data_IF_176590454601
#
_entry.id   IF_176590454601
#
_cell.length_a   1.000
_cell.length_b   1.000
_cell.length_c   1.000
_cell.angle_alpha   90.00
_cell.angle_beta   90.00
_cell.angle_gamma   90.00
#
_symmetry.space_group_name_H-M   'P 1'
#
loop_
_entity.id
_entity.type
_entity.pdbx_description
1 polymer ?
#
# COMPACT_ATOMS: atom_id res chain seq x y z
N UNK A 1 -18.78 4.82 -34.13
CA UNK A 1 -17.73 4.08 -34.08
C UNK A 1 -16.66 5.05 -33.31
N UNK A 2 -16.66 6.48 -33.17
CA UNK A 2 -15.90 7.02 -32.32
C UNK A 2 -15.74 7.09 -31.13
N UNK A 3 -16.92 6.75 -30.48
CA UNK A 3 -16.91 6.28 -28.70
C UNK A 3 -15.73 5.32 -28.19
N UNK A 4 -15.63 4.03 -28.99
CA UNK A 4 -14.78 3.49 -28.80
C UNK A 4 -13.36 3.12 -28.81
N UNK A 5 -12.92 4.52 -29.64
CA UNK A 5 -11.03 4.64 -29.55
C UNK A 5 -10.90 5.50 -28.56
N UNK A 6 -11.61 6.23 -27.81
CA UNK A 6 -11.45 7.26 -26.99
C UNK A 6 -10.97 6.51 -25.76
N UNK A 7 -11.56 4.88 -25.47
CA UNK A 7 -11.64 4.41 -23.82
C UNK A 7 -9.83 3.92 -23.77
N UNK A 8 -9.94 3.20 -25.13
CA UNK A 8 -8.34 2.66 -25.54
C UNK A 8 -7.36 3.99 -25.37
N UNK A 9 -7.60 5.29 -25.40
CA UNK A 9 -7.31 6.33 -25.00
C UNK A 9 -7.08 6.74 -23.60
N UNK A 10 -8.24 6.56 -23.27
CA UNK A 10 -8.18 6.67 -21.58
C UNK A 10 -8.25 5.59 -20.58
N UNK A 11 -7.53 4.77 -20.96
CA UNK A 11 -6.53 3.87 -20.17
C UNK A 11 -4.82 3.97 -20.25
N UNK A 12 -4.60 4.76 -21.51
CA UNK A 12 -3.42 5.33 -22.08
C UNK A 12 -3.27 6.60 -20.85
N UNK A 13 -4.26 7.33 -20.87
CA UNK A 13 -3.94 8.47 -19.87
C UNK A 13 -3.98 8.18 -18.33
N UNK A 14 -4.34 6.99 -17.78
CA UNK A 14 -4.05 6.12 -16.45
C UNK A 14 -2.75 6.04 -16.23
N UNK A 15 -1.85 5.66 -17.68
CA UNK A 15 -0.59 5.02 -17.09
C UNK A 15 0.46 6.26 -17.65
N UNK A 16 0.10 7.29 -17.03
CA UNK A 16 0.96 8.71 -17.32
C UNK A 16 1.39 9.25 -16.12
N UNK A 17 2.53 9.53 -15.50
CA UNK A 17 2.62 10.53 -14.60
C UNK A 17 1.94 12.03 -14.82
N UNK A 18 1.41 12.72 -13.99
CA UNK A 18 1.18 13.74 -14.59
C UNK A 18 2.42 14.63 -14.71
N UNK A 19 3.12 14.68 -15.28
CA UNK A 19 4.08 15.72 -15.74
C UNK A 19 3.15 16.68 -15.95
N UNK A 20 4.19 17.55 -15.13
CA UNK A 20 3.88 19.46 -14.88
C UNK A 20 4.16 19.61 -16.48
N UNK A 21 3.29 20.63 -16.96
CA UNK A 21 3.53 21.01 -18.06
C UNK A 21 4.73 21.61 -18.70
N UNK A 22 5.12 20.51 -19.79
CA UNK A 22 5.78 20.65 -20.58
C UNK A 22 5.47 19.86 -22.04
N UNK A 23 5.31 20.48 -23.08
CA UNK A 23 4.44 19.49 -24.53
C UNK A 23 5.71 18.82 -24.65
N UNK A 24 5.38 17.64 -24.09
CA UNK A 24 5.90 16.12 -24.20
C UNK A 24 5.16 15.32 -25.71
N UNK A 25 6.00 15.92 -26.87
CA UNK A 25 5.77 15.36 -27.83
C UNK A 25 6.39 13.45 -27.82
N UNK A 26 5.43 12.83 -27.98
CA UNK A 26 5.95 11.06 -27.77
C UNK A 26 5.70 10.29 -29.10
N UNK A 27 7.10 10.23 -29.76
CA UNK A 27 6.86 9.70 -31.11
C UNK A 27 6.39 8.51 -30.93
N UNK A 28 5.14 7.73 -32.14
CA UNK A 28 4.17 6.78 -32.03
C UNK A 28 4.67 6.06 -33.60
N UNK A 29 4.53 5.03 -33.89
CA UNK A 29 4.39 4.28 -34.57
C UNK A 29 3.52 3.63 -34.97
N UNK A 30 2.96 2.82 -36.16
CA UNK A 30 1.97 1.88 -35.99
C UNK A 30 0.99 1.69 -37.19
N UNK A 31 0.18 0.44 -37.21
CA UNK A 31 -0.57 0.11 -38.42
C UNK A 31 -2.20 0.03 -38.02
N UNK A 32 -3.38 0.49 -38.53
CA UNK A 32 -4.36 0.75 -38.40
C UNK A 32 -4.97 -0.47 -39.90
N UNK A 33 -5.37 -1.75 -39.70
CA UNK A 33 -5.88 -2.27 -40.14
C UNK A 33 -7.70 -2.39 -40.19
N UNK A 34 -8.04 -1.43 -41.37
CA UNK A 34 -9.74 -1.36 -41.01
C UNK A 34 -10.18 -2.58 -41.96
N UNK A 35 -10.24 -3.62 -42.34
CA UNK A 35 -10.81 -4.54 -43.51
C UNK A 35 -10.50 -5.75 -42.07
N UNK A 36 -9.17 -6.34 -41.42
CA UNK A 36 -8.71 -7.51 -40.89
C UNK A 36 -9.55 -6.46 -39.04
N UNK A 37 -10.07 -5.71 -38.81
CA UNK A 37 -10.31 -4.61 -37.57
C UNK A 37 -8.82 -5.14 -36.20
N UNK A 38 -7.47 -4.56 -36.94
CA UNK A 38 -6.66 -4.39 -36.23
C UNK A 38 -6.21 -3.41 -35.83
N UNK A 39 -5.45 -3.41 -34.92
CA UNK A 39 -5.08 -2.20 -34.55
C UNK A 39 -3.37 -2.88 -33.72
N UNK A 40 -2.11 -1.92 -33.95
CA UNK A 40 -1.07 -1.74 -33.34
C UNK A 40 -0.42 -0.99 -33.48
N UNK A 41 -0.20 -0.34 -32.23
CA UNK A 41 0.85 1.32 -31.99
C UNK A 41 1.59 0.49 -31.05
N UNK A 42 3.01 1.73 -31.56
CA UNK A 42 4.07 1.49 -30.52
C UNK A 42 4.05 2.74 -30.10
N UNK A 43 4.71 3.25 -29.06
CA UNK A 43 5.18 4.45 -28.80
C UNK A 43 6.24 4.21 -27.68
N UNK A 44 7.09 4.81 -28.66
CA UNK A 44 8.69 4.94 -28.24
C UNK A 44 8.93 6.36 -26.72
N UNK A 45 9.50 5.99 -25.71
CA UNK A 45 9.19 6.83 -24.37
C UNK A 45 10.72 7.05 -24.58
N UNK A 46 11.87 6.90 -25.41
CA UNK A 46 13.13 7.40 -25.15
C UNK A 46 13.95 5.80 -23.78
N UNK A 47 15.20 6.01 -23.94
CA UNK A 47 15.81 5.12 -23.08
C UNK A 47 15.76 3.75 -23.13
N UNK A 48 15.34 3.43 -24.33
CA UNK A 48 14.91 2.15 -24.48
C UNK A 48 13.51 1.62 -24.29
N UNK A 49 12.51 2.67 -23.56
CA UNK A 49 11.24 2.30 -22.57
C UNK A 49 10.31 2.68 -23.64
N UNK A 50 9.67 1.43 -24.06
CA UNK A 50 8.25 2.00 -24.63
C UNK A 50 6.71 1.23 -24.36
N UNK A 51 5.83 1.45 -24.64
CA UNK A 51 4.52 0.66 -24.66
C UNK A 51 3.76 0.43 -26.29
N UNK A 52 3.60 -0.90 -26.57
CA UNK A 52 2.87 -0.97 -27.58
C UNK A 52 1.17 -1.58 -26.85
N UNK A 53 0.50 -1.25 -28.26
CA UNK A 53 -0.72 -1.55 -27.65
C UNK A 53 -1.27 -2.49 -28.95
N UNK A 54 -1.58 -3.84 -29.08
CA UNK A 54 -2.69 -4.28 -30.08
C UNK A 54 -3.83 -4.89 -29.32
N UNK A 55 -4.85 -4.45 -30.31
CA UNK A 55 -6.07 -4.76 -30.23
C UNK A 55 -6.59 -5.32 -31.46
N UNK A 56 -7.50 -6.54 -31.52
CA UNK A 56 -8.14 -7.17 -32.74
C UNK A 56 -9.69 -7.39 -32.31
N UNK A 57 -10.65 -7.15 -33.61
CA UNK A 57 -11.93 -7.15 -33.33
C UNK A 57 -12.64 -8.49 -33.84
N UNK A 58 -12.85 -9.55 -33.12
CA UNK A 58 -13.74 -10.52 -34.00
C UNK A 58 -14.89 -10.29 -34.45
N UNK A 59 -15.52 -11.30 -34.99
CA UNK A 59 -17.13 -11.17 -36.08
C UNK A 59 -17.98 -11.19 -35.17
N UNK A 60 -17.94 -11.56 -33.49
CA UNK A 60 -18.83 -11.37 -32.74
C UNK A 60 -18.48 -9.92 -31.96
N UNK A 61 -17.78 -9.13 -32.47
CA UNK A 61 -17.17 -7.70 -31.96
C UNK A 61 -16.80 -7.43 -30.56
N UNK A 62 -16.21 -9.11 -30.22
CA UNK A 62 -15.68 -8.91 -29.19
C UNK A 62 -14.15 -8.55 -29.38
N UNK A 63 -13.38 -7.66 -28.67
CA UNK A 63 -12.33 -7.28 -28.63
C UNK A 63 -11.10 -7.91 -28.01
N UNK A 64 -9.91 -8.26 -28.33
CA UNK A 64 -9.03 -8.70 -27.45
C UNK A 64 -7.93 -7.59 -27.80
N UNK A 65 -7.03 -7.71 -26.48
CA UNK A 65 -5.95 -6.49 -26.56
C UNK A 65 -5.01 -7.22 -26.05
N UNK A 66 -3.61 -6.79 -26.06
CA UNK A 66 -2.52 -6.56 -25.88
C UNK A 66 -1.33 -5.57 -25.52
N UNK A 67 -1.12 -5.15 -24.34
CA UNK A 67 -0.54 -3.52 -23.88
C UNK A 67 0.88 -4.60 -23.33
N UNK A 68 1.79 -4.08 -24.45
CA UNK A 68 3.26 -4.62 -23.80
C UNK A 68 3.53 -3.56 -23.49
N UNK A 69 4.49 -3.12 -21.95
CA UNK A 69 4.83 -2.16 -20.76
C UNK A 69 6.40 -2.69 -21.00
N UNK A 70 7.71 -1.79 -21.41
CA UNK A 70 9.01 -2.03 -21.36
C UNK A 70 9.20 -1.01 -20.43
N UNK A 71 10.10 -1.42 -19.39
CA UNK A 71 11.12 -0.44 -18.81
C UNK A 71 10.22 1.06 -18.38
N UNK A 72 9.16 0.85 -18.06
CA UNK A 72 8.24 2.47 -17.97
C UNK A 72 8.65 3.14 -16.81
N UNK A 73 9.52 3.75 -16.34
CA UNK A 73 9.24 4.79 -15.40
C UNK A 73 8.06 4.55 -15.32
N UNK A 74 7.46 4.69 -13.40
CA UNK A 74 6.51 5.45 -12.84
C UNK A 74 6.69 5.86 -11.30
N UNK A 75 5.89 6.32 -11.00
CA UNK A 75 5.95 7.38 -9.19
C UNK A 75 6.39 6.18 -8.46
N UNK A 76 6.09 4.75 -8.39
CA UNK A 76 6.40 3.78 -7.53
C UNK A 76 7.65 2.92 -8.00
N UNK A 77 7.82 2.17 -9.08
CA UNK A 77 8.49 1.34 -9.67
C UNK A 77 9.04 1.69 -11.22
N UNK A 78 10.28 1.54 -11.42
CA UNK A 78 10.10 1.04 -13.07
C UNK A 78 9.29 -0.74 -13.52
N UNK A 79 8.33 -0.02 -14.22
CA UNK A 79 7.41 -1.65 -14.74
C UNK A 79 7.87 -1.95 -15.73
N UNK A 80 7.73 -3.60 -16.28
CA UNK A 80 7.56 -4.32 -17.20
C UNK A 80 6.70 -5.12 -17.75
N UNK A 81 5.52 -5.29 -18.24
CA UNK A 81 4.54 -6.19 -17.95
C UNK A 81 3.92 -6.56 -19.39
N UNK A 82 3.59 -7.70 -19.66
CA UNK A 82 2.52 -7.99 -21.14
C UNK A 82 0.86 -7.92 -20.18
N UNK A 83 0.16 -6.72 -20.84
CA UNK A 83 -1.40 -7.13 -20.35
C UNK A 83 -2.13 -7.31 -21.51
N UNK A 84 -2.66 -8.67 -20.95
CA UNK A 84 -3.63 -9.23 -22.35
C UNK A 84 -5.21 -9.01 -21.74
N UNK A 85 -6.09 -8.72 -22.28
CA UNK A 85 -7.74 -8.78 -22.30
C UNK A 85 -8.26 -9.09 -22.92
N UNK A 86 -9.32 -8.87 -22.70
CA UNK A 86 -10.71 -9.76 -23.98
C UNK A 86 -11.64 -8.58 -22.87
N UNK A 87 -12.87 -8.22 -24.34
CA UNK A 87 -14.03 -7.58 -23.84
C UNK A 87 -14.57 -8.10 -24.41
N UNK A 88 -15.83 -8.21 -23.72
CA UNK A 88 -17.06 -8.90 -24.73
C UNK A 88 -18.17 -8.16 -24.57
N UNK A 89 -19.36 -7.48 -25.39
CA UNK A 89 -20.18 -7.12 -24.91
C UNK A 89 -21.88 -7.90 -24.30
N UNK A 90 -22.09 -7.32 -23.43
CA UNK A 90 -23.25 -8.50 -22.44
C UNK A 90 -24.74 -8.33 -22.83
N UNK A 91 -25.12 -7.36 -24.25
CA UNK A 91 -26.18 -6.92 -24.65
C UNK A 91 -26.06 -6.05 -25.71
N UNK A 92 -26.59 -6.40 -26.91
CA UNK A 92 -26.46 -5.77 -28.38
C UNK A 92 -27.36 -4.60 -27.94
N UNK A 93 -28.66 -4.40 -27.75
CA UNK A 93 -29.48 -3.34 -27.88
C UNK A 93 -30.12 -2.23 -26.35
N UNK A 94 -29.29 -3.19 -25.30
CA UNK A 94 -29.89 -2.43 -24.08
C UNK A 94 -28.96 -1.28 -24.04
N UNK A 95 -29.66 -0.35 -23.57
CA UNK A 95 -29.09 1.23 -23.42
C UNK A 95 -29.43 1.20 -21.99
N UNK A 96 -28.15 1.30 -20.83
CA UNK A 96 -26.90 1.36 -21.73
C UNK A 96 -26.04 0.70 -21.83
N UNK A 97 -24.89 0.11 -22.81
CA UNK A 97 -24.47 -0.69 -23.27
C UNK A 97 -23.10 -0.79 -21.93
N UNK A 98 -23.07 -2.32 -21.63
CA UNK A 98 -22.41 -2.60 -20.99
C UNK A 98 -21.18 -3.82 -21.51
N UNK A 99 -19.82 -3.35 -21.13
CA UNK A 99 -18.86 -4.72 -21.70
C UNK A 99 -18.45 -5.55 -20.37
N UNK A 100 -18.77 -6.38 -20.34
CA UNK A 100 -17.43 -7.15 -19.60
C UNK A 100 -16.28 -7.56 -20.22
N UNK A 101 -15.29 -7.56 -19.48
CA UNK A 101 -13.91 -7.36 -19.37
C UNK A 101 -13.08 -8.51 -18.90
N UNK A 102 -11.95 -9.00 -19.13
CA UNK A 102 -11.47 -10.00 -18.75
C UNK A 102 -9.51 -9.69 -18.52
N UNK A 103 -8.82 -9.06 -17.94
CA UNK A 103 -7.42 -8.48 -17.82
C UNK A 103 -6.12 -9.86 -17.71
N UNK A 104 -5.40 -10.25 -17.84
CA UNK A 104 -4.27 -10.66 -17.27
C UNK A 104 -2.67 -10.28 -17.37
N UNK A 105 -1.66 -9.77 -16.39
CA UNK A 105 -0.72 -9.72 -16.72
C UNK A 105 0.48 -10.73 -17.09
N UNK A 106 1.52 -10.40 -17.54
CA UNK A 106 1.79 -11.55 -17.87
C UNK A 106 3.61 -10.94 -17.71
N UNK A 107 4.78 -11.59 -17.43
CA UNK A 107 5.99 -11.40 -17.16
C UNK A 107 6.31 -10.07 -16.48
N UNK A 108 5.60 -9.99 -15.87
CA UNK A 108 5.56 -8.91 -14.31
C UNK A 108 6.56 -8.78 -13.90
N UNK A 109 7.72 -7.19 -13.97
CA UNK A 109 8.85 -6.83 -13.45
C UNK A 109 8.36 -5.79 -12.77
N UNK A 110 8.58 -5.33 -11.73
CA UNK A 110 8.79 -3.91 -11.08
C UNK A 110 10.37 -3.56 -10.33
N UNK A 111 10.98 -3.27 -11.08
CA UNK A 111 12.58 -2.49 -10.40
C UNK A 111 13.17 -3.84 -10.52
N UNK A 112 13.09 -4.27 -11.99
CA UNK A 112 13.45 -5.68 -12.25
C UNK A 112 13.29 -6.92 -11.47
N UNK A 113 12.64 -6.87 -10.19
CA UNK A 113 11.97 -8.13 -9.72
C UNK A 113 10.76 -8.52 -10.35
N UNK A 114 10.99 -9.82 -10.36
CA UNK A 114 9.86 -10.49 -10.70
C UNK A 114 8.52 -10.34 -9.72
N UNK A 115 7.44 -10.40 -10.07
CA UNK A 115 6.25 -10.56 -9.53
C UNK A 115 4.80 -11.01 -10.02
N UNK A 116 3.91 -11.19 -8.94
CA UNK A 116 2.97 -11.93 -8.84
C UNK A 116 2.07 -11.78 -10.60
N UNK A 117 1.40 -12.78 -11.17
CA UNK A 117 0.58 -12.18 -12.00
C UNK A 117 -0.33 -11.70 -11.66
N UNK A 118 -0.95 -10.21 -12.23
CA UNK A 118 -2.25 -10.02 -12.32
C UNK A 118 -3.36 -10.69 -13.18
N UNK A 119 -4.44 -10.46 -12.28
CA UNK A 119 -6.10 -11.92 -13.38
C UNK A 119 -6.79 -10.73 -12.56
N UNK A 120 -7.62 -10.19 -13.58
CA UNK A 120 -9.07 -9.23 -13.40
C UNK A 120 -10.26 -9.74 -14.16
N UNK A 121 -11.06 -9.22 -13.38
CA UNK A 121 -12.42 -9.05 -13.70
C UNK A 121 -13.19 -7.58 -13.71
N UNK A 122 -13.92 -7.34 -14.59
CA UNK A 122 -14.50 -6.11 -14.40
C UNK A 122 -15.56 -5.79 -15.64
N UNK A 123 -16.43 -4.94 -15.70
CA UNK A 123 -16.97 -4.37 -15.95
C UNK A 123 -17.15 -3.00 -16.32
N UNK A 124 -17.70 -2.53 -17.80
CA UNK A 124 -17.83 -1.16 -17.96
C UNK A 124 -19.16 -0.67 -18.42
N UNK A 125 -19.49 -0.19 -17.76
CA UNK A 125 -21.16 0.35 -17.84
C UNK A 125 -21.32 1.90 -17.28
N UNK A 126 -21.94 3.03 -18.01
CA UNK A 126 -22.80 4.33 -16.82
C UNK A 126 -21.17 4.94 -17.24
N UNK A 127 -20.34 4.80 -17.82
CA UNK A 127 -18.99 6.14 -17.93
C UNK A 127 -18.49 5.51 -16.40
N UNK A 128 -18.61 4.11 -16.10
CA UNK A 128 -17.86 3.63 -14.72
C UNK A 128 -17.50 2.04 -14.85
N UNK A 129 -15.95 1.60 -14.75
CA UNK A 129 -15.47 0.73 -14.34
C UNK A 129 -15.52 -0.32 -13.33
N UNK A 130 -16.48 -0.98 -13.14
CA UNK A 130 -16.09 -1.91 -12.06
C UNK A 130 -15.59 -3.03 -12.00
N UNK A 131 -14.73 -3.11 -10.99
CA UNK A 131 -13.50 -3.83 -10.63
C UNK A 131 -14.74 -5.00 -10.03
N UNK A 132 -14.54 -6.24 -10.44
CA UNK A 132 -15.18 -7.34 -9.73
C UNK A 132 -13.95 -8.09 -8.90
N UNK A 133 -13.03 -8.35 -10.04
CA UNK A 133 -12.14 -8.97 -9.23
C UNK A 133 -10.84 -8.27 -9.59
N UNK A 134 -9.61 -8.01 -8.85
CA UNK A 134 -8.46 -8.06 -9.51
C UNK A 134 -7.30 -8.40 -8.69
N UNK A 135 -6.69 -9.60 -8.42
CA UNK A 135 -5.83 -10.29 -7.63
C UNK A 135 -4.48 -10.38 -8.51
N UNK A 136 -3.67 -9.91 -7.52
CA UNK A 136 -2.18 -9.83 -7.74
C UNK A 136 -1.43 -10.37 -6.80
N UNK A 137 -0.86 -11.85 -6.67
CA UNK A 137 -0.44 -12.73 -5.50
C UNK A 137 -1.30 -12.90 -4.45
N UNK A 138 -1.09 -12.63 -3.56
CA UNK A 138 -1.83 -12.19 -1.75
C UNK A 138 -2.78 -10.87 -1.96
N UNK A 139 -3.08 -10.33 -3.11
CA UNK A 139 -3.00 -8.83 -3.27
C UNK A 139 -4.75 -9.12 -4.14
N UNK A 140 -5.53 -8.60 -3.22
CA UNK A 140 -6.75 -8.54 -4.41
C UNK A 140 -7.48 -6.55 -4.02
N UNK A 141 -7.77 -6.40 -4.97
CA UNK A 141 -8.34 -5.58 -5.36
C UNK A 141 -9.96 -5.68 -5.63
N UNK A 142 -11.06 -4.80 -5.66
CA UNK A 142 -12.46 -4.83 -5.88
C UNK A 142 -12.97 -3.42 -6.28
N UNK A 143 -13.99 -2.94 -6.50
CA UNK A 143 -14.65 -1.79 -6.54
C UNK A 143 -15.33 -0.86 -7.75
N UNK A 144 -15.27 0.51 -7.68
CA UNK A 144 -15.26 0.99 -8.99
C UNK A 144 -14.02 2.28 -9.22
N UNK A 145 -14.20 2.95 -10.53
CA UNK A 145 -13.99 3.65 -10.80
C UNK A 145 -14.86 4.71 -11.73
N UNK A 146 -15.43 6.06 -11.69
CA UNK A 146 -16.09 6.41 -12.33
C UNK A 146 -15.03 7.93 -13.13
N UNK A 147 -15.60 7.88 -14.19
CA UNK A 147 -14.82 8.54 -15.65
C UNK A 147 -15.49 10.00 -15.64
N UNK A 148 -16.36 10.36 -15.33
CA UNK A 148 -17.35 11.01 -15.03
C UNK A 148 -17.04 12.30 -14.36
N UNK A 149 -16.64 12.37 -13.28
CA UNK A 149 -15.95 12.92 -12.31
C UNK A 149 -14.92 13.31 -11.70
N UNK A 150 -13.79 13.36 -12.92
CA UNK A 150 -12.42 13.90 -12.17
C UNK A 150 -11.30 12.47 -12.07
N UNK A 151 -12.14 11.59 -12.48
CA UNK A 151 -11.60 9.88 -12.04
C UNK A 151 -11.87 9.69 -10.57
N UNK A 152 -13.25 9.77 -10.01
CA UNK A 152 -13.48 9.20 -8.50
C UNK A 152 -13.19 8.60 -8.03
N UNK A 153 -12.95 7.44 -7.27
CA UNK A 153 -12.40 6.21 -6.97
C UNK A 153 -12.93 5.55 -5.60
N UNK A 154 -13.63 4.23 -5.54
CA UNK A 154 -14.41 3.26 -4.50
C UNK A 154 -13.66 2.30 -4.95
N UNK A 155 -12.60 1.85 -4.12
CA UNK A 155 -11.55 0.80 -4.08
C UNK A 155 -11.72 0.26 -2.38
N UNK A 156 -11.37 -0.99 -2.76
CA UNK A 156 -11.48 -2.08 -1.63
C UNK A 156 -10.00 -2.93 -1.48
N UNK A 157 -9.35 -2.58 -0.85
CA UNK A 157 -7.64 -3.55 -1.39
C UNK A 157 -7.50 -5.00 -0.23
N UNK A 158 -8.01 -5.75 -0.15
CA UNK A 158 -7.17 -6.81 0.54
C UNK A 158 -5.80 -7.28 0.61
N UNK A 159 -5.67 -7.85 1.55
CA UNK A 159 -3.61 -8.12 1.90
C UNK A 159 -3.88 -9.41 2.54
N UNK A 160 -4.03 -10.96 1.88
CA UNK A 160 -3.71 -11.96 2.59
C UNK A 160 -2.21 -12.27 2.84
N UNK A 161 -1.88 -11.96 3.94
CA UNK A 161 -0.71 -12.79 4.32
C UNK A 161 0.81 -11.87 3.43
N UNK A 162 0.22 -11.33 2.79
CA UNK A 162 1.19 -10.86 2.23
C UNK A 162 2.73 -10.81 2.84
N UNK A 163 4.00 -10.80 1.89
CA UNK A 163 5.24 -11.05 2.66
C UNK A 163 5.61 -9.90 3.39
N UNK A 164 6.22 -9.76 4.56
CA UNK A 164 6.94 -8.29 4.85
C UNK A 164 7.88 -7.69 4.41
N UNK A 165 8.63 -8.35 3.74
CA UNK A 165 9.87 -7.89 2.99
C UNK A 165 9.11 -7.00 1.96
N UNK A 166 8.37 -7.74 1.01
CA UNK A 166 7.61 -7.47 -0.12
C UNK A 166 6.98 -6.06 -0.14
N UNK A 167 6.18 -6.13 1.38
CA UNK A 167 5.44 -5.22 1.69
C UNK A 167 6.17 -3.81 1.90
N UNK A 168 7.66 -4.09 2.77
CA UNK A 168 8.62 -2.92 3.46
C UNK A 168 9.18 -2.69 1.71
N UNK A 169 9.58 -3.13 0.68
CA UNK A 169 10.07 -2.49 -0.07
C UNK A 169 9.22 -2.08 -1.14
N UNK A 170 7.50 -1.83 -1.09
CA UNK A 170 6.33 -0.96 -1.65
C UNK A 170 6.30 0.11 -0.78
N UNK A 171 6.36 0.41 0.30
CA UNK A 171 6.46 1.43 1.01
C UNK A 171 7.96 2.24 0.99
N UNK A 172 8.73 1.97 1.42
CA UNK A 172 10.23 2.75 1.48
C UNK A 172 10.93 2.54 0.46
N UNK A 173 10.94 1.60 -0.76
CA UNK A 173 12.15 1.17 -1.92
C UNK A 173 13.61 1.01 -1.43
N UNK A 174 13.57 0.31 0.08
CA UNK A 174 14.43 0.05 0.62
C UNK A 174 14.53 -1.66 0.30
N UNK A 175 15.26 -2.11 -0.55
CA UNK A 175 15.27 -3.34 -1.66
C UNK A 175 15.65 -4.04 -0.86
N UNK A 176 16.05 -3.82 0.18
CA UNK A 176 17.08 -4.68 1.12
C UNK A 176 17.34 -4.71 2.78
N UNK A 177 16.05 -4.09 2.85
CA UNK A 177 15.98 -4.04 4.61
C UNK A 177 15.44 -5.18 5.01
N UNK A 178 16.54 -5.35 6.16
CA UNK A 178 15.76 -6.98 6.19
C UNK A 178 14.93 -7.27 7.43
N UNK A 179 13.64 -8.07 6.82
CA UNK A 179 12.04 -7.97 7.16
C UNK A 179 11.62 -9.63 7.05
N UNK A 180 11.00 -9.90 7.85
CA UNK A 180 10.58 -11.30 7.89
C UNK A 180 8.78 -11.10 8.64
N UNK A 181 8.01 -12.27 8.39
CA UNK A 181 6.51 -12.52 9.30
C UNK A 181 5.45 -12.04 7.52
N UNK A 182 4.40 -11.97 7.79
CA UNK A 182 3.33 -11.07 6.99
C UNK A 182 2.48 -10.43 7.12
N UNK A 183 1.80 -9.42 6.28
CA UNK A 183 1.23 -8.34 6.57
C UNK A 183 -0.26 -8.97 5.80
N UNK A 184 -1.29 -8.76 6.82
CA UNK A 184 -3.28 -9.17 6.13
C UNK A 184 -3.44 -7.70 6.75
N UNK A 185 -4.86 -7.47 6.05
CA UNK A 185 -5.54 -6.61 6.30
C UNK A 185 -5.95 -5.57 4.89
N UNK A 186 -6.62 -4.45 5.45
CA UNK A 186 -7.82 -4.47 4.12
C UNK A 186 -7.00 -2.81 4.14
N UNK A 187 -7.25 -2.05 2.74
CA UNK A 187 -6.87 -0.46 2.45
C UNK A 187 -8.39 -0.29 1.83
N UNK A 188 -9.12 0.84 1.84
CA UNK A 188 -10.22 1.46 1.52
C UNK A 188 -9.74 2.72 0.70
N UNK A 189 -10.06 2.95 -0.56
CA UNK A 189 -9.33 4.38 -1.14
C UNK A 189 -10.72 4.99 -1.87
N UNK A 190 -10.87 5.94 -1.00
CA UNK A 190 -12.20 6.70 -1.52
C UNK A 190 -12.12 7.99 -2.30
N UNK A 191 -12.67 8.51 -3.18
CA UNK A 191 -12.36 10.55 -3.70
C UNK A 191 -12.22 10.27 -4.99
N UNK A 192 -11.80 11.71 -5.34
CA UNK A 192 -11.11 11.86 -6.34
C UNK A 192 -9.31 11.69 -6.78
N UNK A 193 -9.30 11.18 -7.73
CA UNK A 193 -7.62 10.67 -8.00
C UNK A 193 -6.92 11.49 -7.72
N UNK A 194 -6.76 12.60 -8.16
CA UNK A 194 -5.80 13.71 -7.57
C UNK A 194 -5.94 14.16 -6.07
N UNK A 195 -6.84 13.55 -5.09
CA UNK A 195 -6.71 13.29 -3.78
C UNK A 195 -7.61 12.77 -3.18
N UNK A 196 -7.56 11.41 -3.16
CA UNK A 196 -8.07 10.21 -2.27
C UNK A 196 -7.99 9.75 -0.71
N UNK A 197 -9.03 9.99 -0.38
CA UNK A 197 -8.82 9.67 0.93
C UNK A 197 -8.47 7.86 1.07
N UNK A 198 -8.03 7.62 2.48
CA UNK A 198 -6.99 6.50 2.38
C UNK A 198 -7.52 5.92 4.05
N UNK A 199 -7.93 5.07 4.18
CA UNK A 199 -8.08 4.06 5.39
C UNK A 199 -8.12 2.65 5.14
N UNK A 200 -7.29 2.46 6.32
CA UNK A 200 -6.70 0.95 6.40
C UNK A 200 -6.43 0.23 7.85
N UNK A 201 -6.40 -1.07 7.35
CA UNK A 201 -6.38 -1.36 8.73
C UNK A 201 -5.42 -2.75 8.57
N UNK A 202 -4.56 -2.85 9.18
CA UNK A 202 -3.50 -3.80 8.65
C UNK A 202 -2.86 -4.65 10.21
N UNK A 203 -2.08 -5.56 10.01
CA UNK A 203 -1.78 -6.82 11.29
C UNK A 203 -0.26 -7.43 10.77
N UNK A 204 0.41 -7.46 11.72
CA UNK A 204 1.33 -8.69 11.49
C UNK A 204 1.57 -9.26 12.86
N UNK A 205 1.94 -10.57 12.58
CA UNK A 205 2.09 -11.63 13.86
C UNK A 205 3.88 -11.83 14.05
N UNK A 206 4.41 -12.03 14.88
CA UNK A 206 5.67 -13.32 15.11
C UNK A 206 6.43 -12.56 13.78
N UNK A 207 6.76 -11.57 13.45
CA UNK A 207 7.84 -10.80 12.48
C UNK A 207 8.82 -9.95 13.17
N UNK A 208 9.81 -9.04 11.88
CA UNK A 208 10.84 -8.23 12.45
C UNK A 208 11.04 -7.39 11.23
N UNK A 209 11.02 -6.23 11.38
CA UNK A 209 10.69 -5.29 10.34
C UNK A 209 13.04 -4.33 10.77
N UNK A 210 13.95 -4.52 10.52
CA UNK A 210 14.89 -4.49 10.58
C UNK A 210 15.41 -4.66 12.18
N UNK A 211 15.66 -3.75 13.05
CA UNK A 211 16.01 -4.06 14.60
C UNK A 211 14.39 -4.39 15.34
N UNK A 212 13.80 -3.79 14.85
CA UNK A 212 12.29 -4.08 15.14
C UNK A 212 11.73 -5.73 15.41
N UNK A 213 11.59 -6.55 16.24
CA UNK A 213 11.28 -7.54 16.82
C UNK A 213 9.63 -7.54 16.98
N UNK A 214 8.65 -8.04 17.05
CA UNK A 214 7.20 -7.99 17.42
C UNK A 214 6.88 -9.34 17.36
N UNK A 215 5.86 -9.55 18.49
CA UNK A 215 5.36 -10.78 18.45
C UNK A 215 3.55 -10.18 17.94
N UNK A 216 2.97 -9.40 17.94
CA UNK A 216 2.66 -8.35 17.29
C UNK A 216 2.41 -6.65 16.74
N UNK A 217 1.96 -6.65 15.60
CA UNK A 217 1.59 -5.06 15.24
C UNK A 217 0.57 -5.00 14.91
N UNK A 218 -0.44 -3.90 14.89
CA UNK A 218 -1.32 -3.37 14.50
C UNK A 218 -1.53 -1.87 13.93
N UNK A 219 -2.14 -1.98 12.85
CA UNK A 219 -1.72 -0.28 12.24
C UNK A 219 -3.06 -0.03 11.87
N UNK A 220 -3.94 0.94 12.68
CA UNK A 220 -4.59 1.99 11.68
C UNK A 220 -4.35 3.00 11.18
N UNK A 221 -5.27 3.49 9.63
CA UNK A 221 -4.50 4.63 9.54
C UNK A 221 -5.56 5.29 8.67
N UNK A 222 -5.71 6.65 8.73
CA UNK A 222 -6.82 7.69 7.91
C UNK A 222 -6.08 8.64 7.45
N UNK A 223 -6.77 9.22 6.07
CA UNK A 223 -6.08 10.39 5.62
C UNK A 223 -6.41 10.36 4.47
N UNK A 224 -5.47 11.84 3.92
CA UNK A 224 -6.22 12.25 2.43
C UNK A 224 -4.44 11.87 1.81
N UNK A 225 -4.50 11.52 0.60
CA UNK A 225 -3.04 11.42 -0.25
C UNK A 225 -2.50 12.12 -0.51
N UNK A 226 -0.75 12.78 -0.24
CA UNK A 226 -0.13 11.64 0.21
C UNK A 226 0.04 11.27 2.07
N UNK A 227 -0.91 12.28 2.56
CA UNK A 227 -0.76 12.48 3.65
C UNK A 227 -1.74 11.34 4.57
N UNK A 228 -1.29 9.94 5.67
CA UNK A 228 -2.14 9.39 6.81
C UNK A 228 -1.80 9.32 8.26
N UNK A 229 -2.50 9.64 8.93
CA UNK A 229 -2.62 9.52 10.18
C UNK A 229 -2.67 8.49 10.63
N UNK A 230 -1.52 7.92 11.51
CA UNK A 230 -2.06 6.60 12.12
C UNK A 230 -2.38 6.98 13.78
N UNK A 231 -3.83 6.26 13.92
CA UNK A 231 -4.43 6.23 14.99
C UNK A 231 -4.31 4.42 15.77
N UNK A 232 -5.11 4.49 17.29
CA UNK A 232 -5.43 3.50 17.79
C UNK A 232 -4.04 2.00 17.22
N UNK A 233 -3.15 2.27 16.70
CA UNK A 233 -2.08 1.52 16.10
C UNK A 233 -1.00 1.02 17.40
N UNK A 234 -0.49 -0.37 17.25
CA UNK A 234 0.60 -0.53 18.42
C UNK A 234 0.88 -1.66 17.84
N UNK A 235 2.15 -1.44 18.44
CA UNK A 235 3.30 -2.94 18.72
C UNK A 235 3.44 -3.61 19.94
N UNK A 236 3.46 -4.75 19.93
CA UNK A 236 3.65 -5.81 21.06
C UNK A 236 5.11 -6.02 21.04
N UNK A 237 6.52 -6.36 21.45
CA UNK A 237 7.89 -6.82 21.15
C UNK A 237 7.64 -7.85 21.78
N UNK A 238 8.76 -9.10 21.15
CA UNK A 238 8.83 -10.44 21.74
C UNK A 238 9.30 -10.02 23.10
N UNK A 239 10.00 -9.14 23.62
CA UNK A 239 10.36 -9.07 25.08
C UNK A 239 9.02 -8.27 26.24
N UNK A 240 7.94 -8.72 25.69
CA UNK A 240 6.76 -8.52 26.45
C UNK A 240 6.15 -6.96 26.84
N UNK A 241 7.45 -5.91 26.01
CA UNK A 241 6.55 -4.49 25.52
C UNK A 241 5.45 -4.11 24.67
N UNK A 242 4.73 -3.25 25.19
CA UNK A 242 3.52 -2.96 24.36
C UNK A 242 3.76 -1.43 24.29
N UNK A 243 3.66 -0.73 22.91
CA UNK A 243 3.60 0.61 22.87
C UNK A 243 2.22 1.00 21.72
N UNK A 244 1.85 2.01 21.98
CA UNK A 244 0.77 2.60 20.87
C UNK A 244 1.80 3.72 19.87
N UNK A 245 1.16 3.84 18.86
CA UNK A 245 2.04 4.26 17.52
C UNK A 245 1.06 5.13 17.18
N UNK A 246 1.22 6.78 16.97
CA UNK A 246 0.47 7.46 16.90
C UNK A 246 1.21 9.10 16.15
N UNK A 247 0.98 9.17 15.33
CA UNK A 247 1.81 10.48 14.43
C UNK A 247 1.04 10.19 12.88
N UNK A 248 1.69 11.18 11.83
CA UNK A 248 1.75 11.53 10.60
C UNK A 248 2.74 11.32 9.63
N UNK A 249 2.36 10.04 8.75
CA UNK A 249 3.25 9.79 7.77
C UNK A 249 2.70 10.60 6.31
N UNK A 250 3.63 10.83 5.22
CA UNK A 250 3.89 11.21 4.41
C UNK A 250 4.55 9.86 3.57
N UNK A 251 3.56 9.21 3.17
CA UNK A 251 3.40 7.71 1.92
C UNK A 251 3.86 8.21 0.65
N UNK A 252 4.58 8.80 0.06
CA UNK A 252 4.72 9.68 -1.16
C UNK A 252 6.58 9.79 -0.96
N UNK A 253 7.05 10.30 0.29
CA UNK A 253 8.45 10.72 0.45
C UNK A 253 8.71 8.94 1.24
N UNK A 254 9.32 8.12 0.04
CA UNK A 254 9.72 6.91 0.14
C UNK A 254 11.28 6.52 0.48
N UNK A 255 12.09 7.49 0.67
CA UNK A 255 13.35 7.45 1.31
C UNK A 255 13.27 8.11 3.25
N UNK A 256 12.34 9.05 3.09
CA UNK A 256 12.44 9.28 4.21
C UNK A 256 11.78 8.29 5.16
N UNK A 257 11.25 7.38 5.23
CA UNK A 257 10.64 6.19 5.63
C UNK A 257 11.37 5.86 7.36
N UNK A 258 11.92 5.72 7.70
CA UNK A 258 12.70 5.71 8.57
C UNK A 258 12.71 6.69 9.81
N UNK A 259 13.17 8.10 9.43
CA UNK A 259 12.96 9.92 9.57
C UNK A 259 11.47 9.59 10.19
N UNK A 260 10.68 9.33 9.90
CA UNK A 260 9.26 9.39 9.81
C UNK A 260 8.80 8.42 10.79
N UNK A 261 9.00 7.32 11.00
CA UNK A 261 8.71 6.16 11.70
C UNK A 261 9.83 6.92 13.29
N UNK A 262 10.46 7.64 13.26
CA UNK A 262 11.34 7.75 14.46
C UNK A 262 10.71 9.07 14.57
N UNK A 263 10.30 9.85 14.11
CA UNK A 263 8.77 10.85 14.88
C UNK A 263 7.85 10.64 15.15
N UNK A 264 7.46 9.29 15.19
CA UNK A 264 5.38 8.51 15.54
C UNK A 264 5.71 9.10 16.72
N UNK A 265 4.93 9.30 17.39
CA UNK A 265 4.39 9.07 19.13
C UNK A 265 4.17 7.62 19.33
N UNK A 266 5.43 7.32 20.30
CA UNK A 266 5.47 5.69 20.97
C UNK A 266 5.09 6.17 22.52
N UNK A 267 3.77 5.77 22.52
CA UNK A 267 3.74 5.85 23.94
C UNK A 267 3.10 4.47 24.93
N UNK A 268 3.93 4.09 26.21
CA UNK A 268 3.42 2.72 26.56
C UNK A 268 1.87 2.26 26.86
N UNK A 269 1.68 1.33 26.22
CA UNK A 269 0.54 0.44 26.54
C UNK A 269 0.39 0.20 28.03
N UNK A 270 -0.47 0.22 29.02
CA UNK A 270 -0.22 0.10 30.31
C UNK A 270 -1.21 -1.41 30.10
N UNK A 271 -0.90 -2.45 30.17
CA UNK A 271 -2.34 -3.62 30.73
C UNK A 271 -2.55 -3.63 31.77
N UNK A 272 -3.87 -3.19 31.94
CA UNK A 272 -4.79 -3.05 33.43
C UNK A 272 -4.89 -4.05 33.81
N UNK A 273 -4.13 -4.75 34.38
CA UNK A 273 -4.40 -6.05 35.63
C UNK A 273 -4.58 -4.97 36.87
N UNK A 274 -5.89 -4.69 37.30
CA UNK A 274 -5.81 -3.53 38.44
C UNK A 274 -5.08 -4.11 39.63
N UNK A 275 -4.77 -4.68 40.02
CA UNK A 275 -4.16 -5.40 41.25
C UNK A 275 -3.21 -4.79 41.95
N UNK A 276 -2.01 -4.35 41.07
CA UNK A 276 -0.70 -4.04 41.58
C UNK A 276 0.00 -2.98 41.02
N UNK A 277 -0.31 -2.06 40.52
CA UNK A 277 0.55 -0.54 39.63
C UNK A 277 0.31 0.62 40.60
N UNK A 278 1.32 0.80 41.20
CA UNK A 278 1.66 2.69 41.56
C UNK A 278 2.67 2.85 40.68
N UNK A 279 2.84 4.32 39.92
CA UNK A 279 3.95 4.81 39.36
C UNK A 279 4.45 5.78 40.27
N UNK A 280 5.47 5.76 40.51
CA UNK A 280 6.50 6.96 40.84
C UNK A 280 7.72 7.37 39.79
N UNK A 281 7.39 8.74 39.41
CA UNK A 281 8.20 9.26 38.49
C UNK A 281 9.31 9.95 39.12
N UNK A 282 10.94 9.83 38.90
CA UNK A 282 11.58 10.44 39.15
C UNK A 282 12.37 11.02 38.27
N UNK A 283 12.41 12.18 38.01
CA UNK A 283 12.80 13.33 36.83
C UNK A 283 14.29 13.08 37.86
N UNK A 284 15.85 13.07 36.78
CA UNK A 284 16.80 13.25 37.08
C UNK A 284 17.56 14.10 36.19
N UNK A 285 17.74 15.29 35.99
CA UNK A 285 18.69 16.18 35.66
C UNK A 285 19.57 16.32 35.29
N UNK A 286 20.42 15.26 34.59
CA UNK A 286 22.10 15.74 34.85
C UNK A 286 22.32 17.23 34.72
N UNK A 287 23.47 17.88 34.96
CA UNK A 287 24.17 18.76 34.63
C UNK A 287 25.11 18.70 33.48
N UNK A 288 24.51 19.52 32.37
CA UNK A 288 25.71 19.56 30.97
C UNK A 288 25.53 18.29 29.94
N UNK A 289 24.38 17.33 29.68
CA UNK A 289 23.87 16.94 28.46
C UNK A 289 22.01 17.45 27.75
N UNK A 290 22.00 17.59 26.63
CA UNK A 290 20.67 18.07 26.09
C UNK A 290 19.77 16.79 26.26
N UNK A 291 20.25 15.59 27.04
CA UNK A 291 19.09 14.63 26.74
C UNK A 291 18.53 14.36 28.03
N UNK A 292 16.93 14.29 28.08
CA UNK A 292 16.46 13.94 29.32
C UNK A 292 16.64 12.52 29.68
N UNK A 293 16.98 11.94 30.89
CA UNK A 293 16.80 10.54 31.11
C UNK A 293 15.53 10.18 32.12
N UNK A 294 14.53 9.51 31.67
CA UNK A 294 13.01 9.10 32.54
C UNK A 294 13.56 7.53 33.08
N UNK A 295 13.35 7.72 34.19
CA UNK A 295 14.12 6.23 35.21
C UNK A 295 12.54 6.08 35.37
N UNK A 296 12.55 4.25 34.81
CA UNK A 296 11.05 3.85 35.44
C UNK A 296 11.07 3.07 36.34
N UNK A 297 10.44 2.95 37.12
CA UNK A 297 10.83 1.72 38.00
C UNK A 297 9.27 0.97 38.52
N UNK A 298 9.68 -0.59 38.61
CA UNK A 298 8.24 -1.50 38.70
C UNK A 298 8.30 -1.80 40.68
N UNK A 299 7.60 -1.20 41.11
CA UNK A 299 7.11 -1.35 42.72
C UNK A 299 6.43 -2.48 43.13
N UNK A 300 6.88 -4.25 43.17
CA UNK A 300 6.05 -5.25 43.53
C UNK A 300 5.81 -5.11 45.01
N UNK A 301 4.00 -4.51 45.60
CA UNK A 301 3.88 -4.84 46.92
C UNK A 301 3.36 -6.63 46.77
N UNK A 302 4.57 -7.10 47.58
CA UNK A 302 3.92 -7.98 48.09
C UNK A 302 2.28 -8.21 49.19
N UNK A 303 1.60 -8.73 48.57
CA UNK A 303 0.21 -9.06 49.92
C UNK A 303 0.88 -9.48 51.08
N UNK A 304 0.53 -8.79 51.91
CA UNK A 304 1.43 -8.76 53.38
C UNK A 304 -0.01 -10.02 54.21
N UNK A 305 0.22 -11.54 53.17
CA UNK A 305 -0.77 -11.98 54.50
C UNK A 305 -0.29 -12.64 56.03
N UNK A 306 1.49 -12.42 56.01
CA UNK A 306 1.70 -12.90 56.97
C UNK A 306 2.44 -11.34 57.93
N UNK A 307 2.32 -11.66 59.19
CA UNK A 307 3.02 -10.75 59.65
C UNK A 307 3.98 -11.66 60.75
N UNK A 308 5.06 -11.74 60.47
CA UNK A 308 6.39 -12.06 61.24
C UNK A 308 7.43 -11.27 59.75
N UNK A 309 8.52 -10.65 60.70
CA UNK A 309 9.98 -10.57 60.33
C UNK A 309 10.14 -9.26 59.56
N UNK A 310 10.70 -8.10 59.62
CA UNK A 310 11.23 -6.74 59.10
C UNK A 310 12.41 -6.96 58.55
N UNK A 311 12.57 -6.23 57.65
CA UNK A 311 13.50 -6.44 56.51
C UNK A 311 14.17 -7.19 55.37
N UNK A 312 13.60 -6.97 54.26
CA UNK A 312 13.83 -7.14 53.56
C UNK A 312 12.24 -6.34 52.33
N UNK A 313 12.61 -5.22 51.95
CA UNK A 313 12.02 -4.86 50.37
C UNK A 313 12.91 -5.55 49.32
N UNK A 314 12.66 -6.72 49.03
CA UNK A 314 13.31 -6.76 48.11
C UNK A 314 12.93 -6.26 46.32
N UNK A 315 13.69 -5.44 46.13
CA UNK A 315 13.49 -4.69 44.61
C UNK A 315 13.99 -5.06 44.02
N UNK A 316 13.51 -5.62 42.96
CA UNK A 316 13.32 -6.67 41.61
C UNK A 316 13.26 -4.83 40.88
N UNK A 317 14.26 -3.96 40.77
CA UNK A 317 14.46 -2.95 39.77
C UNK A 317 15.18 -3.58 38.51
N UNK A 318 13.83 -3.08 37.62
CA UNK A 318 14.58 -3.24 35.64
C UNK A 318 14.95 -1.97 35.45
N UNK A 319 16.33 -1.65 35.48
CA UNK A 319 16.72 -0.44 35.06
C UNK A 319 16.90 -0.38 33.37
N UNK A 320 16.04 0.06 32.83
CA UNK A 320 16.57 0.46 31.83
C UNK A 320 16.39 2.00 31.12
N UNK A 321 17.40 2.49 30.46
CA UNK A 321 17.91 3.78 30.17
C UNK A 321 16.78 3.72 28.28
N UNK A 322 16.37 4.29 28.63
CA UNK A 322 15.98 5.21 27.39
C UNK A 322 16.20 6.53 26.88
N UNK A 323 17.06 6.43 26.07
CA UNK A 323 17.62 8.06 25.25
C UNK A 323 16.91 8.05 24.40
N UNK A 324 16.24 9.70 24.13
CA UNK A 324 15.76 10.25 23.42
C UNK A 324 17.01 11.37 22.55
#
# INVERSE_FOLDING_TARGET
MHKKIALLFLFLELLWPQFSSAQTSVPFAGQIDFVHRQIQIKFDLGDKSFISVQASQDANRDVRWAVNIDHVATPLATLSTVLEGSLMTVEQDALPRSFNGKIVSRYTLADYKPMPEAIGLFEIKNQKLYIHSLSFGKISCQGSVDFDNFLNLDLLIKLSEVDMADFVWFLSNERDAPAAGFVTGEISIAGPWSQPALQGRLSSYEGFIKDLVFDSMFVNFEGIYPFIQLRDSSVTETNGLSFALDGTLNISEKTDFKKQFDSLSKSPLVMEDPSKLEWTFKRVQKENASSTTELKYLLQKKDSADRSDRKDSDMFGIERRVEF
#
